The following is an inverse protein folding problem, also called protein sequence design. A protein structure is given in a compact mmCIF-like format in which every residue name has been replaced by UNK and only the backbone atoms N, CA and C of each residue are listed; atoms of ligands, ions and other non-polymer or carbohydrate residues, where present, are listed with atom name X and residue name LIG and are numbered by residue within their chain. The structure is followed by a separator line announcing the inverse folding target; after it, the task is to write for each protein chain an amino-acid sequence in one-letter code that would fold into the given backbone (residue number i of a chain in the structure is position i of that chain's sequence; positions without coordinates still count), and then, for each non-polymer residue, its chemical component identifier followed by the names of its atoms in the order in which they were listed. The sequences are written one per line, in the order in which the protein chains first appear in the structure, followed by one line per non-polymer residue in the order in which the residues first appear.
data_IF_779314836227
#
_entry.id   IF_779314836227
#
_cell.length_a   1.000
_cell.length_b   1.000
_cell.length_c   1.000
_cell.angle_alpha   90.00
_cell.angle_beta   90.00
_cell.angle_gamma   90.00
#
_symmetry.space_group_name_H-M   'P 1'
#
loop_
_entity.id
_entity.type
_entity.pdbx_description
1 polymer ?
#
# COMPACT_ATOMS: atom_id res chain seq x y z
N UNK A 1 -16.18 5.16 6.43
CA UNK A 1 -15.77 6.48 7.20
C UNK A 1 -14.88 7.16 6.47
N UNK A 2 -14.67 8.32 5.83
CA UNK A 2 -13.24 8.98 4.80
C UNK A 2 -13.23 10.58 5.82
N UNK A 3 -11.63 10.33 6.00
CA UNK A 3 -11.47 11.62 7.14
C UNK A 3 -10.09 11.79 5.91
N UNK A 4 -10.36 13.42 5.48
CA UNK A 4 -9.50 14.20 5.16
C UNK A 4 -7.99 13.92 6.04
N UNK A 5 -6.84 13.80 5.28
CA UNK A 5 -5.39 13.58 6.15
C UNK A 5 -5.39 12.58 6.73
N UNK A 6 -6.03 11.71 7.08
CA UNK A 6 -6.12 10.54 7.91
C UNK A 6 -5.99 8.73 7.10
N UNK A 7 -7.43 8.96 6.88
CA UNK A 7 -7.77 7.55 5.91
C UNK A 7 -9.36 7.61 5.48
N UNK A 8 -8.97 6.24 4.82
CA UNK A 8 -10.85 5.87 4.16
C UNK A 8 -10.83 4.77 4.90
N UNK A 9 -11.96 4.42 5.31
CA UNK A 9 -12.35 3.26 6.10
C UNK A 9 -13.70 2.38 5.23
N UNK A 10 -13.28 1.22 5.46
CA UNK A 10 -14.74 0.28 4.66
C UNK A 10 -14.80 -1.50 5.28
N UNK A 11 -15.26 -1.81 4.77
CA UNK A 11 -15.02 -3.17 4.92
C UNK A 11 -16.24 -3.93 6.01
N UNK A 12 -17.06 -2.60 6.66
CA UNK A 12 -18.87 -2.90 7.02
C UNK A 12 -19.36 -3.95 6.22
N UNK A 13 -19.26 -5.06 5.69
CA UNK A 13 -20.80 -5.97 5.17
C UNK A 13 -21.56 -6.62 5.63
N UNK A 14 -21.86 -6.05 6.92
CA UNK A 14 -22.68 -6.69 7.80
C UNK A 14 -24.17 -5.38 7.92
N UNK A 15 -23.64 -4.30 8.23
CA UNK A 15 -24.51 -3.20 8.77
C UNK A 15 -24.28 -2.27 7.64
N UNK A 16 -23.07 -2.08 7.48
CA UNK A 16 -22.45 -0.47 6.24
C UNK A 16 -22.34 0.72 6.98
N UNK A 17 -22.18 0.49 8.43
CA UNK A 17 -22.25 1.76 9.24
C UNK A 17 -21.17 1.83 10.73
N UNK A 18 -20.16 0.59 10.65
CA UNK A 18 -18.94 0.48 11.28
C UNK A 18 -18.76 -0.46 12.09
N UNK A 19 -20.64 -0.80 12.53
CA UNK A 19 -20.70 -1.92 14.28
C UNK A 19 -20.40 -3.34 13.55
N UNK A 20 -20.09 -3.71 12.19
CA UNK A 20 -20.41 -5.31 12.17
C UNK A 20 -18.79 -5.54 11.98
N UNK A 21 -18.69 -6.70 12.71
CA UNK A 21 -17.41 -7.91 13.20
C UNK A 21 -17.89 -8.87 12.42
N UNK A 22 -17.29 -9.31 11.55
CA UNK A 22 -17.08 -10.53 11.10
C UNK A 22 -15.59 -11.37 10.42
N UNK A 23 -15.15 -12.12 10.52
CA UNK A 23 -14.24 -12.72 9.82
C UNK A 23 -14.17 -14.18 9.24
N UNK A 24 -13.60 -14.48 8.34
CA UNK A 24 -13.65 -15.95 7.84
C UNK A 24 -13.04 -17.15 9.53
N UNK A 25 -12.88 -16.26 10.67
CA UNK A 25 -12.66 -17.50 11.41
C UNK A 25 -13.30 -17.12 12.49
N UNK A 26 -14.54 -16.18 11.96
CA UNK A 26 -15.71 -16.22 13.14
C UNK A 26 -16.49 -14.96 13.23
N UNK A 27 -16.59 -14.49 14.45
CA UNK A 27 -17.02 -12.94 14.88
C UNK A 27 -15.41 -12.06 14.78
N UNK A 28 -14.54 -12.73 15.53
CA UNK A 28 -13.08 -11.77 16.09
C UNK A 28 -11.96 -12.64 15.78
N UNK A 29 -11.17 -11.83 15.32
CA UNK A 29 -9.75 -12.53 15.45
C UNK A 29 -8.55 -12.02 16.43
N UNK A 30 -7.49 -12.16 16.89
CA UNK A 30 -6.45 -11.81 17.50
C UNK A 30 -5.28 -10.93 16.32
N UNK A 31 -4.63 -10.02 17.37
CA UNK A 31 -3.81 -9.55 16.38
C UNK A 31 -2.54 -10.34 15.89
N UNK A 32 -2.17 -10.15 14.55
CA UNK A 32 -1.10 -11.50 14.32
C UNK A 32 0.10 -10.58 15.04
N UNK A 33 0.57 -9.51 14.09
CA UNK A 33 2.07 -8.86 14.80
C UNK A 33 1.54 -7.26 14.96
N UNK A 34 2.93 -6.61 15.13
CA UNK A 34 2.93 -5.07 14.73
C UNK A 34 4.32 -4.48 13.99
N UNK A 35 4.94 -5.61 13.17
CA UNK A 35 6.33 -5.53 12.82
C UNK A 35 6.20 -4.34 11.42
N UNK A 36 4.83 -3.86 11.10
CA UNK A 36 4.92 -2.98 9.95
C UNK A 36 4.12 -2.36 10.59
N UNK A 37 5.07 -0.73 10.32
CA UNK A 37 4.28 0.24 10.48
C UNK A 37 3.72 1.10 9.86
N UNK A 38 2.96 1.93 10.09
CA UNK A 38 2.36 3.30 9.43
C UNK A 38 2.82 4.26 8.44
N UNK A 39 4.28 4.21 8.36
CA UNK A 39 4.95 5.07 7.64
C UNK A 39 5.10 5.77 6.56
N UNK A 40 3.79 5.44 5.92
CA UNK A 40 3.83 5.96 4.82
C UNK A 40 2.30 6.28 3.85
N UNK A 41 1.86 7.13 3.27
CA UNK A 41 0.22 6.86 2.90
C UNK A 41 -0.09 5.88 2.11
N UNK A 42 -0.78 5.07 1.79
CA UNK A 42 -1.62 3.70 1.03
C UNK A 42 -1.32 2.62 1.95
N UNK A 43 -0.98 2.38 2.82
CA UNK A 43 -0.61 1.40 3.81
C UNK A 43 -1.95 0.72 4.15
N UNK A 44 -2.41 -0.80 4.09
CA UNK A 44 -3.70 -1.04 4.51
C UNK A 44 -3.58 -1.47 5.70
N UNK A 45 -4.79 -1.59 6.79
CA UNK A 45 -4.75 -2.21 8.32
C UNK A 45 -6.28 -2.16 8.84
N UNK A 46 -5.98 -3.02 9.19
CA UNK A 46 -7.34 -3.33 10.43
C UNK A 46 -7.79 -2.20 11.38
N UNK A 47 -9.00 -2.64 10.73
CA UNK A 47 -9.69 -1.64 11.83
C UNK A 47 -10.88 -2.71 12.60
N UNK A 48 -10.23 -2.01 13.93
CA UNK A 48 -10.76 -2.94 15.51
C UNK A 48 -11.51 -2.17 16.71
N UNK A 49 -12.53 -2.48 17.40
CA UNK A 49 -12.99 -2.41 18.66
C UNK A 49 -12.09 -1.98 19.87
N UNK A 50 -10.80 -2.81 19.74
CA UNK A 50 -10.01 -2.61 20.58
C UNK A 50 -9.01 -3.95 20.59
N UNK A 51 -7.68 -4.44 21.62
CA UNK A 51 -6.85 -5.40 21.16
C UNK A 51 -7.46 -6.78 20.58
N UNK A 52 -7.12 -7.31 19.68
CA UNK A 52 -8.06 -8.30 19.66
C UNK A 52 -8.81 -8.85 18.76
N UNK A 53 -9.75 -7.44 18.49
CA UNK A 53 -10.80 -7.35 18.19
C UNK A 53 -10.88 -7.11 16.22
N UNK A 54 -10.22 -7.83 15.96
CA UNK A 54 -10.12 -7.89 14.25
C UNK A 54 -11.17 -8.66 13.13
N UNK A 55 -12.07 -7.48 12.73
CA UNK A 55 -13.48 -8.48 11.71
C UNK A 55 -12.91 -8.32 10.27
N UNK A 56 -13.81 -7.80 9.86
CA UNK A 56 -13.65 -7.73 7.66
C UNK A 56 -13.41 -6.30 7.31
N UNK A 57 -13.50 -5.25 9.05
CA UNK A 57 -13.16 -3.81 8.43
C UNK A 57 -11.96 -3.33 8.39
N UNK A 58 -11.27 -2.89 7.50
CA UNK A 58 -9.97 -2.40 7.06
C UNK A 58 -10.48 -0.76 6.75
N UNK A 59 -8.79 -0.11 7.12
CA UNK A 59 -9.03 1.45 6.59
C UNK A 59 -7.51 1.46 5.65
N UNK A 60 -7.31 2.47 4.97
CA UNK A 60 -6.48 2.69 4.30
C UNK A 60 -5.72 4.16 4.66
N UNK A 61 -5.00 4.47 4.80
CA UNK A 61 -4.27 5.77 5.47
C UNK A 61 -3.62 6.63 4.36
N UNK A 62 -4.02 8.03 4.37
CA UNK A 62 -3.37 8.92 3.24
C UNK A 62 -2.04 9.80 3.96
N UNK A 63 -1.70 9.63 5.03
CA UNK A 63 -0.88 10.10 5.57
C UNK A 63 -0.48 9.02 6.78
N UNK A 64 1.35 9.41 6.91
CA UNK A 64 1.99 8.45 7.85
C UNK A 64 1.09 8.90 9.27
N UNK A 65 1.07 7.46 9.81
CA UNK A 65 -0.73 7.37 11.26
C UNK A 65 0.47 7.08 12.20
N UNK A 66 1.42 7.24 12.87
CA UNK A 66 2.37 6.77 13.38
C UNK A 66 1.67 6.09 15.42
N UNK A 67 0.89 6.87 15.15
CA UNK A 67 -0.04 6.67 16.88
C UNK A 67 -1.24 5.86 16.54
N UNK A 68 -1.55 4.67 15.60
CA UNK A 68 -1.84 3.98 15.15
C UNK A 68 -0.87 2.68 14.98
N UNK A 69 0.61 2.59 15.66
CA UNK A 69 1.57 1.70 15.69
C UNK A 69 0.76 0.70 17.01
N UNK A 70 1.63 -0.49 16.81
CA UNK A 70 0.77 -1.69 17.84
C UNK A 70 -0.49 -1.58 18.31
N UNK A 71 -1.26 -1.08 17.64
CA UNK A 71 -2.62 -0.76 17.88
C UNK A 71 -3.88 -1.37 16.46
N UNK A 72 -3.03 -1.41 15.23
CA UNK A 72 -3.51 -1.94 14.30
C UNK A 72 -2.35 -3.14 13.35
N UNK A 73 -3.52 -3.73 12.97
CA UNK A 73 -2.55 -4.80 12.35
C UNK A 73 -2.41 -4.30 10.63
N UNK A 74 -1.17 -3.69 10.14
CA UNK A 74 -1.10 -3.93 8.80
C UNK A 74 -0.36 -4.87 7.73
N UNK A 75 -1.31 -5.37 6.98
CA UNK A 75 -1.34 -6.39 6.30
C UNK A 75 -0.93 -6.22 4.83
N UNK A 76 -1.27 -4.81 4.03
CA UNK A 76 -0.71 -4.63 3.00
C UNK A 76 -0.52 -3.57 2.53
N UNK A 77 -0.32 -2.97 1.62
CA UNK A 77 -0.40 -1.49 0.96
C UNK A 77 -0.76 -1.25 -0.82
N UNK A 78 -1.62 -0.34 -0.77
CA UNK A 78 -1.53 0.50 -2.18
C UNK A 78 -0.51 0.43 -3.39
N UNK A 79 -0.70 -0.70 -3.98
CA UNK A 79 0.49 -0.79 -5.27
C UNK A 79 0.56 0.36 -6.46
N UNK A 80 -1.09 0.14 -6.85
CA UNK A 80 -1.98 1.21 -7.80
C UNK A 80 -2.80 1.49 -6.90
N UNK A 81 -3.10 2.34 -7.87
CA UNK A 81 -4.57 3.19 -7.65
C UNK A 81 -4.22 4.38 -6.81
N UNK A 82 -3.28 5.04 -5.93
CA UNK A 82 -3.13 5.87 -5.39
C UNK A 82 -3.87 6.94 -5.33
N UNK A 83 -4.07 7.46 -6.68
CA UNK A 83 -4.74 8.28 -7.00
C UNK A 83 -6.11 8.25 -6.68
N UNK A 84 -7.04 7.26 -7.04
CA UNK A 84 -8.18 6.68 -6.82
C UNK A 84 -8.61 7.14 -5.13
N UNK A 85 -7.53 6.57 -4.09
CA UNK A 85 -7.49 6.52 -2.72
C UNK A 85 -7.50 7.79 -2.56
N UNK A 86 -7.09 9.03 -2.99
CA UNK A 86 -7.33 10.30 -2.79
C UNK A 86 -8.11 11.35 -3.35
N UNK A 87 -8.91 10.76 -4.54
CA UNK A 87 -10.12 11.25 -4.89
C UNK A 87 -11.43 11.17 -3.95
N UNK A 88 -11.01 9.54 -3.32
CA UNK A 88 -11.92 9.30 -2.69
C UNK A 88 -12.24 10.09 -0.87
N UNK A 89 -10.57 10.03 -0.66
CA UNK A 89 -10.54 11.46 1.08
C UNK A 89 -10.91 12.60 0.40
N UNK A 90 -11.37 13.25 -0.72
CA UNK A 90 -11.48 14.44 -1.02
C UNK A 90 -12.70 14.80 -1.28
N UNK A 91 -13.59 13.47 -1.11
CA UNK A 91 -15.21 13.32 -0.89
C UNK A 91 -15.69 14.42 0.24
N UNK A 92 -17.10 15.39 0.14
CA UNK A 92 -17.81 15.95 1.24
C UNK A 92 -18.05 14.64 2.29
N UNK A 93 -17.83 14.80 3.27
CA UNK A 93 -18.04 13.89 4.43
C UNK A 93 -19.66 15.11 5.13
N UNK A 94 -20.03 14.38 6.14
CA UNK A 94 -21.10 14.44 6.97
C UNK A 94 -20.58 14.94 8.47
N UNK A 95 -21.01 15.36 9.33
CA UNK A 95 -20.11 15.33 10.78
C UNK A 95 -19.88 14.84 11.49
N UNK A 96 -20.30 13.60 10.56
CA UNK A 96 -19.80 11.88 11.30
C UNK A 96 -18.97 11.46 10.42
N UNK A 97 -17.99 12.34 9.80
CA UNK A 97 -17.52 11.68 8.72
C UNK A 97 -17.84 10.41 7.53
N UNK A 98 -19.53 10.54 7.45
CA UNK A 98 -19.66 9.88 6.35
C UNK A 98 -19.84 10.42 4.84
N UNK A 99 -19.16 9.83 3.38
CA UNK A 99 -19.15 9.92 2.77
C UNK A 99 -21.04 10.59 2.01
N UNK A 100 -20.78 12.11 1.56
CA UNK A 100 -22.18 12.53 0.75
C UNK A 100 -22.50 12.08 0.44
N UNK A 101 -22.09 11.82 -0.94
CA UNK A 101 -22.19 10.67 -2.10
C UNK A 101 -21.69 9.74 -1.57
N UNK A 102 -22.57 8.57 -1.20
CA UNK A 102 -22.14 6.99 -1.26
C UNK A 102 -21.12 6.56 -1.84
N UNK A 103 -20.30 6.15 -1.63
CA UNK A 103 -18.82 5.46 -2.14
C UNK A 103 -18.77 3.80 -1.91
N UNK A 104 -18.97 3.17 -2.57
CA UNK A 104 -19.14 1.75 -2.89
C UNK A 104 -17.65 1.32 -3.68
N UNK A 105 -17.59 -0.20 -2.66
CA UNK A 105 -17.04 -0.81 -4.12
C UNK A 105 -17.66 -1.69 -4.70
N UNK A 106 -18.12 -1.82 -5.64
CA UNK A 106 -18.98 -2.01 -7.51
C UNK A 106 -18.43 -3.70 -7.62
N UNK A 107 -16.79 -4.03 -7.52
CA UNK A 107 -16.06 -4.87 -8.06
C UNK A 107 -15.00 -5.45 -7.14
N UNK A 108 -14.85 -6.60 -6.70
CA UNK A 108 -13.74 -6.80 -5.89
C UNK A 108 -12.68 -8.05 -6.53
N UNK A 109 -11.88 -8.67 -6.21
CA UNK A 109 -11.32 -10.01 -6.37
C UNK A 109 -9.64 -10.09 -6.55
N UNK A 110 -9.39 -11.30 -6.72
CA UNK A 110 -7.99 -11.32 -6.11
C UNK A 110 -7.28 -11.44 -7.91
N UNK A 111 -5.99 -11.27 -7.88
CA UNK A 111 -4.74 -11.27 -8.79
C UNK A 111 -3.98 -12.36 -8.59
N UNK A 112 -3.68 -13.51 -9.02
CA UNK A 112 -2.65 -14.42 -9.26
C UNK A 112 -1.52 -13.39 -9.10
N UNK A 113 -0.03 -13.61 -8.28
CA UNK A 113 0.96 -12.95 -8.33
C UNK A 113 2.08 -14.38 -9.07
N UNK A 114 2.54 -13.85 -9.87
CA UNK A 114 3.99 -15.59 -10.65
C UNK A 114 4.78 -15.77 -9.80
N UNK A 115 5.14 -14.63 -8.75
CA UNK A 115 6.02 -14.49 -8.14
C UNK A 115 6.19 -13.53 -6.84
N UNK A 116 6.54 -13.88 -5.31
CA UNK A 116 6.60 -12.86 -4.90
C UNK A 116 7.46 -11.75 -4.94
N UNK A 117 7.28 -10.56 -4.54
CA UNK A 117 8.48 -9.48 -4.62
C UNK A 117 8.07 -8.28 -3.94
N UNK A 118 9.13 -7.73 -3.45
CA UNK A 118 9.64 -6.55 -2.45
C UNK A 118 8.89 -5.17 -2.85
N UNK A 119 7.94 -4.59 -2.19
CA UNK A 119 7.68 -3.28 -2.39
C UNK A 119 8.69 -2.45 -1.50
N UNK A 120 9.72 -1.69 -1.75
CA UNK A 120 10.31 -0.74 -1.12
C UNK A 120 9.75 0.92 -1.58
N UNK A 121 9.05 1.45 0.03
CA UNK A 121 8.71 2.36 0.08
C UNK A 121 10.07 3.19 0.20
N UNK A 122 9.64 4.17 -0.69
CA UNK A 122 10.37 5.18 -1.24
C UNK A 122 10.54 6.18 0.00
N UNK A 123 11.30 5.39 0.90
CA UNK A 123 12.40 6.48 1.59
C UNK A 123 13.20 7.39 0.66
N UNK A 124 13.48 9.12 0.07
CA UNK A 124 14.83 8.98 -0.46
C UNK A 124 16.30 8.88 -0.09
N UNK A 125 16.30 7.32 -0.05
CA UNK A 125 17.19 6.60 0.12
C UNK A 125 17.94 6.49 -0.87
N UNK A 126 19.28 7.35 -0.83
CA UNK A 126 20.16 7.77 -1.88
C UNK A 126 20.59 6.25 -2.24
N UNK A 127 20.91 4.78 -1.41
CA UNK A 127 20.76 3.74 -1.74
C UNK A 127 19.93 3.11 -3.23
N UNK A 128 18.84 3.48 -3.28
CA UNK A 128 17.55 3.32 -4.62
C UNK A 128 18.23 3.74 -5.59
N UNK A 129 18.63 5.12 -5.28
CA UNK A 129 18.81 6.37 -6.67
C UNK A 129 20.02 5.69 -7.23
N UNK A 130 21.16 5.47 -5.98
CA UNK A 130 22.25 4.86 -6.23
C UNK A 130 22.17 3.63 -7.58
N UNK A 131 21.45 2.67 -7.31
CA UNK A 131 21.04 1.40 -7.50
C UNK A 131 20.44 1.42 -9.07
N UNK A 132 19.07 2.14 -9.43
CA UNK A 132 18.62 2.47 -10.26
C UNK A 132 19.82 3.43 -11.48
N UNK A 133 20.61 4.40 -10.81
CA UNK A 133 21.13 4.79 -11.95
C UNK A 133 22.64 4.03 -12.28
N UNK A 134 22.75 2.98 -11.53
CA UNK A 134 24.52 2.18 -11.60
C UNK A 134 24.33 1.14 -13.04
N UNK A 135 22.93 0.21 -12.39
CA UNK A 135 22.37 -0.41 -13.09
C UNK A 135 22.62 -0.25 -14.60
N UNK A 136 22.07 1.17 -15.34
CA UNK A 136 21.67 1.27 -16.41
C UNK A 136 23.52 1.86 -17.53
N UNK A 137 24.08 2.64 -16.17
CA UNK A 137 25.81 3.05 -16.35
C UNK A 137 26.60 1.60 -16.88
N UNK A 138 26.56 0.66 -15.85
CA UNK A 138 27.55 -0.47 -16.07
C UNK A 138 27.42 -1.12 -17.42
N UNK A 139 26.14 -1.55 -18.01
CA UNK A 139 25.46 -1.97 -18.70
C UNK A 139 25.60 -1.28 -19.94
N UNK A 140 26.35 -0.02 -19.74
CA UNK A 140 26.17 1.09 -20.78
C UNK A 140 27.66 0.99 -21.57
N UNK A 141 28.91 0.58 -20.00
CA UNK A 141 30.11 0.27 -20.36
C UNK A 141 30.42 -0.59 -20.55
N UNK A 142 29.69 -2.16 -20.20
CA UNK A 142 29.85 -3.24 -20.71
C UNK A 142 29.56 -3.59 -22.44
N UNK A 143 28.35 -2.75 -22.79
CA UNK A 143 28.16 -2.60 -24.21
C UNK A 143 29.56 -1.51 -24.95
N UNK A 144 29.75 -0.80 -24.17
CA UNK A 144 30.97 -0.14 -25.08
C UNK A 144 31.92 -0.70 -25.25
N UNK A 145 32.32 -1.92 -24.30
CA UNK A 145 33.62 -2.55 -23.77
C UNK A 145 33.65 -3.66 -24.66
N UNK A 146 32.53 -4.42 -25.25
CA UNK A 146 32.50 -5.34 -25.96
C UNK A 146 32.32 -4.70 -27.59
N UNK A 147 32.02 -3.65 -27.71
CA UNK A 147 31.62 -2.42 -29.16
C UNK A 147 33.54 -2.85 -29.36
N UNK A 148 34.22 -2.05 -28.57
CA UNK A 148 35.86 -1.57 -28.50
C UNK A 148 36.06 -2.92 -28.76
N UNK A 149 36.16 -3.89 -28.19
CA UNK A 149 36.76 -5.09 -28.49
C UNK A 149 36.34 -5.72 -29.43
N UNK A 150 35.23 -5.97 -30.36
CA UNK A 150 34.97 -6.45 -31.46
C UNK A 150 35.27 -5.48 -32.79
N UNK A 151 35.44 -3.77 -32.46
CA UNK A 151 36.71 -3.20 -33.08
C UNK A 151 37.76 -3.38 -33.34
N UNK A 152 38.73 -3.59 -32.75
CA UNK A 152 40.04 -4.26 -32.20
C UNK A 152 39.63 -5.42 -32.94
N UNK A 153 39.06 -6.56 -33.06
CA UNK A 153 39.10 -7.59 -33.81
C UNK A 153 38.74 -7.65 -35.22
N UNK A 154 38.68 -6.26 -35.73
CA UNK A 154 37.61 -6.07 -37.07
C UNK A 154 39.04 -5.49 -37.66
N UNK A 155 39.47 -4.68 -36.82
CA UNK A 155 41.23 -3.97 -37.56
C UNK A 155 40.60 -2.94 -38.46
N UNK A 156 40.11 -2.58 -38.20
CA UNK A 156 39.00 -1.41 -37.99
C UNK A 156 40.13 0.31 -37.53
N UNK A 157 40.95 0.05 -36.72
CA UNK A 157 41.60 0.99 -36.48
C UNK A 157 43.10 0.72 -36.29
#
# INVERSE_FOLDING_TARGET
RVIKHFMIQGGDVIFGNGGGVLSMYGKAFEDENFQVQHSAPGFVSMANGGPDQNGCQFFIITQPTPWLDGKHVVFGMVVEGMDVVSMIEEVKTYNDDHPIPNVYIAASGQLELKQPYNIYIGDNDLKTWIMATYIPLTMSFVILGVFHWFYKKLDII
#
